data_IF_381011970786
#
_entry.id   IF_381011970786
#
_cell.length_a   1.000
_cell.length_b   1.000
_cell.length_c   1.000
_cell.angle_alpha   90.00
_cell.angle_beta   90.00
_cell.angle_gamma   90.00
#
_symmetry.space_group_name_H-M   'P 1'
#
loop_
_entity.id
_entity.type
_entity.pdbx_description
1 polymer ?
#
# COMPACT_ATOMS: atom_id res chain seq x y z
N UNK A 1 -10.53 -4.76 2.13
CA UNK A 1 -9.80 -3.69 3.08
C UNK A 1 -9.68 -2.54 2.54
N UNK A 2 -10.66 -1.34 3.21
CA UNK A 2 -10.89 -0.41 2.35
C UNK A 2 -9.44 0.49 2.83
N UNK A 3 -8.99 1.94 2.06
CA UNK A 3 -7.53 2.77 2.94
C UNK A 3 -8.08 3.97 2.70
N UNK A 4 -7.88 4.74 3.50
CA UNK A 4 -7.69 6.23 3.19
C UNK A 4 -6.07 7.02 3.09
N UNK A 5 -5.74 7.24 2.16
CA UNK A 5 -4.43 7.55 1.89
C UNK A 5 -4.41 9.44 1.74
N UNK A 6 -2.93 9.90 2.55
CA UNK A 6 -3.18 11.57 2.21
C UNK A 6 -1.82 11.78 1.62
N UNK A 7 -2.07 13.12 0.86
CA UNK A 7 -0.90 13.51 0.15
C UNK A 7 -0.48 12.50 -0.94
N UNK A 8 -0.87 12.29 -1.95
CA UNK A 8 -0.98 11.54 -2.65
C UNK A 8 -0.61 11.38 -3.91
N UNK A 9 0.55 10.78 -4.72
CA UNK A 9 0.73 10.96 -5.90
C UNK A 9 0.00 9.81 -6.57
N UNK A 10 -0.98 9.91 -7.61
CA UNK A 10 -1.88 8.80 -8.60
C UNK A 10 -0.83 9.17 -9.73
N UNK A 11 -0.39 8.14 -9.99
CA UNK A 11 0.04 7.72 -11.72
C UNK A 11 -1.29 6.75 -12.27
N UNK A 12 -1.52 7.22 -13.55
CA UNK A 12 -2.93 6.63 -14.14
C UNK A 12 -1.76 5.76 -15.54
N UNK A 13 -2.66 5.08 -15.64
CA UNK A 13 -2.17 4.27 -17.06
C UNK A 13 -1.80 4.86 -18.10
N UNK A 14 -2.22 5.63 -18.73
CA UNK A 14 -1.61 6.77 -19.68
C UNK A 14 -0.63 7.84 -19.01
N UNK A 15 -0.16 7.10 -17.96
CA UNK A 15 1.33 7.74 -17.47
C UNK A 15 0.99 9.41 -16.73
N UNK A 16 -0.03 9.56 -16.70
CA UNK A 16 -0.78 11.08 -16.41
C UNK A 16 -0.26 10.99 -14.51
N UNK A 17 0.23 12.17 -14.18
CA UNK A 17 0.54 12.01 -12.59
C UNK A 17 -0.44 13.41 -11.87
N UNK A 18 -0.89 12.95 -11.04
CA UNK A 18 -1.91 13.79 -10.12
C UNK A 18 -1.92 14.06 -8.97
N UNK A 19 -1.32 14.69 -7.73
CA UNK A 19 -1.55 15.13 -6.89
C UNK A 19 -3.16 15.36 -6.12
N UNK A 20 -3.24 14.26 -5.40
CA UNK A 20 -4.56 14.39 -4.25
C UNK A 20 -4.22 14.83 -2.95
N UNK A 21 -4.69 15.89 -2.11
CA UNK A 21 -4.45 15.75 -1.00
C UNK A 21 -5.10 14.60 -0.16
N UNK A 22 -6.11 13.82 -0.50
CA UNK A 22 -6.54 12.92 0.07
C UNK A 22 -7.58 12.42 -0.35
N UNK A 23 -7.42 10.94 -0.26
CA UNK A 23 -7.85 9.80 -1.21
C UNK A 23 -8.68 8.77 -0.63
N UNK A 24 -10.05 8.28 -0.43
CA UNK A 24 -10.85 6.95 -0.41
C UNK A 24 -10.84 6.10 -1.14
N UNK A 25 -10.20 4.92 -0.74
CA UNK A 25 -9.62 3.78 -2.29
C UNK A 25 -10.77 2.29 -1.67
N UNK A 26 -11.60 2.38 -2.28
CA UNK A 26 -12.47 0.88 -1.84
C UNK A 26 -11.59 -0.07 -1.83
N UNK A 27 -11.85 -1.13 -0.79
CA UNK A 27 -11.12 -2.41 -0.90
C UNK A 27 -11.16 -3.28 -1.86
N UNK A 28 -12.27 -3.21 -2.63
CA UNK A 28 -12.59 -4.39 -3.52
C UNK A 28 -11.98 -3.62 -5.29
N UNK A 29 -11.89 -2.70 -5.08
CA UNK A 29 -10.54 -2.53 -5.89
C UNK A 29 -9.09 -2.04 -5.97
N UNK A 30 -8.73 -2.89 -4.62
CA UNK A 30 -7.43 -3.06 -4.84
C UNK A 30 -6.66 -4.24 -4.78
N UNK A 31 -6.12 -4.27 -5.26
CA UNK A 31 -4.96 -5.96 -6.12
C UNK A 31 -4.23 -5.79 -5.43
N UNK A 32 -3.04 -5.30 -4.93
CA UNK A 32 -2.16 -5.51 -3.75
C UNK A 32 -1.68 -3.69 -3.17
N UNK A 33 -0.90 -4.35 -2.01
CA UNK A 33 -0.10 -2.93 -1.65
C UNK A 33 1.64 -3.24 -1.45
N UNK A 34 2.32 -2.04 -1.99
CA UNK A 34 3.95 -2.30 -1.77
C UNK A 34 3.96 -1.63 -0.90
N UNK A 35 4.55 -2.18 0.40
CA UNK A 35 5.13 -2.02 1.59
C UNK A 35 6.32 -1.60 1.89
N UNK A 36 6.31 -0.10 2.62
CA UNK A 36 7.79 0.40 2.79
C UNK A 36 8.92 -1.41 3.57
N UNK A 37 9.98 -1.15 2.83
CA UNK A 37 10.99 -2.12 3.60
C UNK A 37 11.04 -2.75 4.43
N UNK A 38 11.15 -1.41 5.41
CA UNK A 38 11.33 -1.15 6.26
C UNK A 38 10.48 -2.18 7.79
N UNK A 39 9.08 -2.81 6.73
CA UNK A 39 7.87 -3.67 7.41
C UNK A 39 8.43 -4.83 7.35
N UNK A 40 9.66 -5.16 6.93
CA UNK A 40 9.81 -7.18 6.67
C UNK A 40 10.62 -7.40 8.35
N UNK A 41 11.06 -5.91 9.23
CA UNK A 41 11.90 -6.45 10.86
C UNK A 41 10.42 -6.60 11.50
N UNK A 42 8.99 -6.14 10.74
CA UNK A 42 7.97 -6.23 12.08
C UNK A 42 8.15 -7.75 12.61
N UNK A 43 7.33 -7.38 14.00
CA UNK A 43 7.58 -8.79 14.99
C UNK A 43 6.83 -10.03 14.18
N UNK A 44 5.61 -9.51 13.12
CA UNK A 44 4.40 -10.15 12.97
C UNK A 44 4.70 -10.61 11.91
N UNK A 45 5.68 -10.56 11.11
CA UNK A 45 6.64 -11.17 9.61
C UNK A 45 7.28 -12.13 10.34
N UNK A 46 8.13 -11.45 11.15
CA UNK A 46 9.20 -12.66 11.82
C UNK A 46 8.79 -13.84 12.20
N UNK A 47 7.77 -13.82 12.87
CA UNK A 47 7.02 -15.00 13.91
C UNK A 47 6.78 -15.93 12.76
N UNK A 48 6.87 -15.71 11.31
CA UNK A 48 6.90 -16.84 9.98
C UNK A 48 7.88 -17.63 9.31
N UNK A 49 8.73 -17.22 9.55
CA UNK A 49 10.29 -17.72 9.19
C UNK A 49 10.92 -18.74 9.78
N UNK A 50 10.40 -19.18 10.60
CA UNK A 50 11.45 -20.61 11.84
C UNK A 50 10.18 -21.73 11.81
N UNK A 51 10.17 -22.28 10.72
CA UNK A 51 9.71 -23.62 11.11
C UNK A 51 9.84 -24.81 9.63
N UNK A 52 10.95 -24.98 9.87
CA UNK A 52 11.97 -26.34 9.48
C UNK A 52 12.94 -25.93 9.09
#
# INVERSE_FOLDING_TARGET
MNATLEDTELTRRDKTTQHEKSMFVRGSAINFFVLPPAIRFAPFLLKGGTGS
#
